data_IF_888646016981
#
_entry.id   IF_888646016981
#
_cell.length_a   1.000
_cell.length_b   1.000
_cell.length_c   1.000
_cell.angle_alpha   90.00
_cell.angle_beta   90.00
_cell.angle_gamma   90.00
#
_symmetry.space_group_name_H-M   'P 1'
#
loop_
_entity.id
_entity.type
_entity.pdbx_description
1 polymer ?
#
# COMPACT_ATOMS: atom_id res chain seq x y z
N UNK A 1 -19.90 -2.20 -16.52
CA UNK A 1 -20.43 -0.87 -15.69
C UNK A 1 -19.15 0.46 -15.27
N UNK A 2 -19.81 1.87 -15.32
CA UNK A 2 -19.17 2.56 -15.17
C UNK A 2 -18.74 2.51 -13.26
N UNK A 3 -17.92 2.57 -12.87
CA UNK A 3 -17.04 3.09 -11.60
C UNK A 3 -16.23 3.87 -11.31
N UNK A 4 -16.05 4.64 -9.78
CA UNK A 4 -14.83 5.19 -9.12
C UNK A 4 -13.85 4.03 -8.62
N UNK A 5 -13.19 3.78 -8.71
CA UNK A 5 -11.94 3.10 -8.17
C UNK A 5 -11.19 3.57 -7.22
N UNK A 6 -10.89 3.67 -5.86
CA UNK A 6 -10.25 4.20 -4.86
C UNK A 6 -9.13 3.39 -5.05
N UNK A 7 -8.32 1.98 -4.63
CA UNK A 7 -7.90 1.12 -4.44
C UNK A 7 -5.93 2.23 -4.14
N UNK A 8 -6.10 3.56 -5.48
CA UNK A 8 -4.88 4.13 -5.38
C UNK A 8 -5.01 5.16 -5.07
N UNK A 9 -6.12 5.93 -4.50
CA UNK A 9 -6.41 7.23 -4.57
C UNK A 9 -6.01 8.24 -3.78
N UNK A 10 -4.73 7.57 -2.93
CA UNK A 10 -3.92 8.37 -2.35
C UNK A 10 -2.32 8.76 -3.19
N UNK A 11 -1.99 7.93 -4.39
CA UNK A 11 -1.17 7.80 -4.92
C UNK A 11 -1.16 8.40 -6.13
N UNK A 12 -2.28 8.12 -7.01
CA UNK A 12 -2.69 8.36 -8.32
C UNK A 12 -4.16 8.98 -8.52
N UNK A 13 -4.82 9.26 -7.54
CA UNK A 13 -5.98 9.59 -7.86
C UNK A 13 -7.44 8.75 -7.88
N UNK A 14 -7.91 9.04 -7.38
CA UNK A 14 -9.80 8.57 -7.95
C UNK A 14 -9.59 8.14 -9.72
N UNK A 15 -9.89 6.55 -9.86
CA UNK A 15 -10.02 6.16 -11.39
C UNK A 15 -11.26 5.85 -11.63
N UNK A 16 -11.93 6.49 -12.68
CA UNK A 16 -13.12 6.62 -13.35
C UNK A 16 -12.88 5.22 -14.83
N UNK A 17 -13.55 4.20 -14.42
CA UNK A 17 -13.25 3.09 -15.44
C UNK A 17 -14.54 2.30 -15.93
N UNK A 18 -14.64 1.74 -17.15
CA UNK A 18 -15.41 0.53 -17.29
C UNK A 18 -15.02 -0.29 -16.75
N UNK A 19 -16.07 -1.52 -15.54
CA UNK A 19 -15.68 -2.51 -15.09
C UNK A 19 -16.48 -3.52 -15.07
N UNK A 20 -16.32 -4.82 -15.02
CA UNK A 20 -17.24 -5.74 -15.39
C UNK A 20 -17.11 -6.45 -13.71
N UNK A 21 -18.26 -7.10 -13.31
CA UNK A 21 -17.81 -8.08 -11.94
C UNK A 21 -17.04 -8.96 -12.17
N UNK A 22 -16.56 -9.83 -11.23
CA UNK A 22 -15.23 -10.93 -11.37
C UNK A 22 -16.18 -12.12 -10.56
N UNK A 23 -16.98 -12.60 -9.79
CA UNK A 23 -17.85 -13.01 -8.84
C UNK A 23 -19.40 -13.23 -9.02
N UNK A 24 -19.80 -14.58 -8.78
CA UNK A 24 -21.36 -13.85 -8.72
C UNK A 24 -21.81 -13.39 -7.34
N UNK A 25 -20.87 -13.09 -6.68
CA UNK A 25 -21.51 -12.34 -5.16
C UNK A 25 -21.18 -10.86 -5.38
N UNK A 26 -21.15 -10.37 -6.88
CA UNK A 26 -20.76 -8.98 -7.05
C UNK A 26 -19.64 -8.13 -6.13
N UNK A 27 -18.68 -8.90 -5.35
CA UNK A 27 -18.18 -8.33 -4.57
C UNK A 27 -16.80 -7.67 -4.92
N UNK A 28 -16.46 -8.30 -6.09
CA UNK A 28 -14.91 -7.45 -7.13
C UNK A 28 -15.07 -7.58 -8.30
N UNK A 29 -14.52 -6.59 -8.96
CA UNK A 29 -14.82 -5.96 -10.14
C UNK A 29 -13.04 -6.45 -10.75
N UNK A 30 -13.35 -6.30 -12.16
CA UNK A 30 -12.18 -6.37 -12.93
C UNK A 30 -12.58 -5.10 -13.76
N UNK A 31 -10.99 -4.44 -14.41
CA UNK A 31 -11.09 -3.44 -15.21
C UNK A 31 -10.04 -3.10 -15.84
N UNK A 32 -10.09 -2.30 -16.78
CA UNK A 32 -8.47 -1.97 -17.53
C UNK A 32 -8.01 -0.55 -17.46
N UNK A 33 -6.47 -0.17 -17.17
CA UNK A 33 -6.00 1.05 -17.07
C UNK A 33 -5.78 1.31 -18.42
N UNK A 34 -6.56 2.51 -19.78
CA UNK A 34 -5.27 2.46 -20.75
C UNK A 34 -4.47 3.77 -20.34
N UNK A 35 -3.50 3.75 -21.32
CA UNK A 35 -3.63 4.13 -22.60
C UNK A 35 -1.97 4.17 -23.75
N UNK A 36 -2.40 4.47 -24.61
CA UNK A 36 -1.74 5.15 -25.59
C UNK A 36 -2.03 6.07 -27.11
N UNK A 37 -1.58 7.17 -27.59
CA UNK A 37 -2.17 7.69 -28.74
C UNK A 37 -2.48 7.36 -29.86
N UNK A 38 -2.35 6.00 -29.80
CA UNK A 38 -2.49 4.98 -31.51
C UNK A 38 -3.48 4.36 -30.65
N UNK A 39 -4.19 4.23 -29.61
CA UNK A 39 -5.37 3.34 -29.49
C UNK A 39 -5.06 1.62 -28.88
N UNK A 40 -3.59 1.41 -28.54
CA UNK A 40 -3.59 0.16 -28.30
C UNK A 40 -3.78 -0.11 -26.45
N UNK A 41 -4.26 -1.32 -25.87
CA UNK A 41 -4.52 -2.08 -24.81
C UNK A 41 -3.32 -2.29 -23.84
N UNK A 42 -2.72 -1.75 -23.13
CA UNK A 42 -1.99 -2.52 -22.90
C UNK A 42 -1.90 -2.33 -20.87
N UNK A 43 -2.87 -2.80 -20.28
CA UNK A 43 -2.69 -3.19 -18.85
C UNK A 43 -3.23 -4.40 -18.77
N UNK A 44 -2.41 -4.97 -17.83
CA UNK A 44 -2.83 -6.53 -16.75
C UNK A 44 -4.28 -6.00 -16.73
N UNK A 45 -5.33 -6.70 -16.26
CA UNK A 45 -6.33 -7.04 -16.01
C UNK A 45 -5.84 -6.63 -14.25
N UNK A 46 -7.00 -5.36 -14.32
CA UNK A 46 -6.81 -4.81 -12.46
C UNK A 46 -7.99 -5.29 -11.98
N UNK A 47 -8.37 -5.36 -10.43
CA UNK A 47 -8.95 -6.09 -9.80
C UNK A 47 -9.18 -4.98 -8.53
N UNK A 48 -10.09 -4.62 -8.01
CA UNK A 48 -10.75 -3.44 -7.15
C UNK A 48 -12.29 -4.72 -6.20
N UNK A 49 -11.92 -4.86 -4.67
CA UNK A 49 -12.37 -5.43 -3.63
C UNK A 49 -13.56 -4.46 -3.52
N UNK A 50 -14.69 -5.56 -2.58
CA UNK A 50 -16.04 -4.18 -2.20
C UNK A 50 -14.97 -3.06 -1.33
N UNK A 51 -15.77 -1.79 -1.57
CA UNK A 51 -14.65 -0.86 -0.68
C UNK A 51 -13.83 -0.15 -1.46
N UNK A 52 -13.21 -0.41 -1.99
CA UNK A 52 -12.10 -0.40 -3.39
C UNK A 52 -12.55 0.36 -4.53
N UNK A 53 -14.18 0.18 -4.78
CA UNK A 53 -14.63 1.28 -6.12
C UNK A 53 -16.07 1.41 -5.54
N UNK A 54 -16.77 2.49 -6.10
CA UNK A 54 -17.83 3.00 -6.06
C UNK A 54 -18.85 3.28 -7.23
N UNK A 55 -19.89 3.32 -7.09
CA UNK A 55 -20.83 4.10 -8.17
C UNK A 55 -21.14 5.48 -8.43
N UNK A 56 -20.50 6.24 -7.48
CA UNK A 56 -20.66 7.73 -7.41
C UNK A 56 -19.48 8.18 -6.91
N UNK A 57 -19.16 9.61 -7.47
CA UNK A 57 -17.96 10.13 -6.97
C UNK A 57 -18.08 10.67 -5.56
N UNK A 58 -19.27 11.23 -5.60
CA UNK A 58 -19.19 11.51 -3.65
C UNK A 58 -18.96 10.25 -2.82
N UNK A 59 -19.38 9.25 -3.33
CA UNK A 59 -18.62 8.47 -2.12
C UNK A 59 -17.06 7.76 -2.27
N UNK A 60 -16.58 7.90 -3.52
CA UNK A 60 -15.67 7.17 -3.66
C UNK A 60 -14.94 8.76 -3.01
N UNK A 61 -15.22 9.83 -2.81
CA UNK A 61 -14.46 11.12 -2.33
C UNK A 61 -14.12 11.17 -0.69
N UNK A 62 -15.56 10.33 -0.05
CA UNK A 62 -15.64 10.40 1.11
C UNK A 62 -14.94 8.88 1.59
N UNK A 63 -14.49 8.14 0.75
CA UNK A 63 -13.95 7.00 0.78
C UNK A 63 -12.45 7.42 1.21
N UNK A 64 -12.20 8.20 -0.08
CA UNK A 64 -10.45 9.18 -0.31
C UNK A 64 -10.34 10.14 1.26
N UNK A 65 -11.16 10.63 1.61
CA UNK A 65 -11.11 11.36 2.59
C UNK A 65 -10.93 10.42 3.78
N UNK A 66 -11.63 9.35 4.42
CA UNK A 66 -11.16 8.68 5.20
C UNK A 66 -10.36 8.22 5.30
N UNK A 67 -9.38 7.69 3.98
CA UNK A 67 -8.23 6.75 3.49
C UNK A 67 -6.83 7.79 3.99
N UNK A 68 -7.58 9.47 3.41
CA UNK A 68 -6.46 10.01 3.88
C UNK A 68 -6.29 10.57 5.36
N UNK A 69 -6.76 10.88 5.98
CA UNK A 69 -7.25 10.82 7.46
C UNK A 69 -6.53 9.97 8.16
N UNK A 70 -6.87 8.48 7.63
CA UNK A 70 -6.04 7.33 8.46
C UNK A 70 -4.75 7.10 8.12
N UNK A 71 -4.03 7.50 7.06
CA UNK A 71 -2.85 7.61 6.63
C UNK A 71 -1.95 8.60 6.92
N UNK A 72 -2.31 10.18 7.48
CA UNK A 72 -2.31 10.69 8.31
C UNK A 72 -2.10 10.20 9.65
N UNK A 73 -3.09 9.98 10.22
CA UNK A 73 -2.52 9.03 11.76
C UNK A 73 -1.21 8.20 11.87
N UNK A 74 -1.47 7.44 11.15
CA UNK A 74 -0.16 6.26 10.87
C UNK A 74 0.72 7.10 10.85
N UNK A 75 0.86 7.91 9.71
CA UNK A 75 2.48 8.86 9.72
C UNK A 75 2.62 10.03 10.68
N UNK A 76 1.52 10.00 11.43
CA UNK A 76 1.90 11.10 13.23
C UNK A 76 2.61 9.95 14.17
N UNK A 77 1.95 9.06 14.35
CA UNK A 77 2.56 7.82 15.21
C UNK A 77 3.63 7.40 14.75
N UNK A 78 4.11 7.34 13.50
CA UNK A 78 5.22 6.69 12.92
C UNK A 78 6.73 8.23 13.81
N UNK A 79 5.95 9.06 12.92
CA UNK A 79 6.89 10.46 13.64
C UNK A 79 6.96 10.52 14.77
N UNK A 80 5.85 10.26 15.98
CA UNK A 80 6.35 10.13 17.63
C UNK A 80 7.17 9.00 17.93
N UNK A 81 7.12 7.62 17.24
CA UNK A 81 7.61 6.79 17.38
C UNK A 81 9.46 6.78 17.48
N UNK A 82 9.80 7.82 16.30
CA UNK A 82 11.25 8.17 15.97
C UNK A 82 11.42 9.08 16.49
N UNK A 83 10.78 10.04 17.15
CA UNK A 83 11.32 11.27 18.15
C UNK A 83 11.50 10.61 19.26
N UNK A 84 11.09 9.18 19.84
CA UNK A 84 11.48 8.83 21.23
C UNK A 84 12.22 7.26 21.14
N UNK A 85 12.75 7.29 19.56
CA UNK A 85 13.60 6.27 19.17
C UNK A 85 15.19 6.68 20.44
N UNK A 86 15.44 5.89 20.49
CA UNK A 86 17.15 5.81 20.92
C UNK A 86 17.84 4.89 19.98
N UNK A 87 18.53 5.21 19.50
CA UNK A 87 19.87 4.39 18.62
C UNK A 87 21.00 3.71 19.22
N UNK A 88 20.82 2.61 19.50
CA UNK A 88 21.88 1.82 20.28
C UNK A 88 23.25 1.81 19.49
N UNK A 89 24.22 2.45 20.62
CA UNK A 89 26.08 2.21 19.61
C UNK A 89 26.24 0.63 19.95
N UNK A 90 25.98 0.39 18.80
CA UNK A 90 27.39 -0.99 19.04
C UNK A 90 28.39 -0.89 18.61
N UNK A 91 29.09 -1.47 19.85
CA UNK A 91 30.50 -1.59 19.86
C UNK A 91 30.55 -2.83 19.45
N UNK A 92 31.65 -3.01 18.40
CA UNK A 92 31.85 -3.81 17.75
C UNK A 92 33.49 -4.05 18.30
N UNK A 93 33.61 -4.69 19.38
CA UNK A 93 34.90 -5.28 20.49
C UNK A 93 35.38 -6.41 19.58
N UNK A 94 36.42 -5.88 18.62
CA UNK A 94 37.33 -6.93 17.71
C UNK A 94 36.60 -8.09 17.27
N UNK A 95 36.41 -8.22 15.94
CA UNK A 95 36.40 -9.58 15.06
C UNK A 95 37.22 -10.26 15.59
N UNK A 96 35.75 -11.39 15.78
CA UNK A 96 36.11 -12.73 16.41
C UNK A 96 36.57 -13.32 14.73
N UNK A 97 37.39 -13.53 13.70
CA UNK A 97 38.26 -14.58 12.85
C UNK A 97 37.76 -15.96 13.55
N UNK A 98 36.93 -16.43 12.88
CA UNK A 98 36.36 -17.56 12.81
C UNK A 98 34.63 -17.81 12.63
N UNK A 99 34.77 -19.32 12.44
CA UNK A 99 33.27 -19.35 11.47
C UNK A 99 32.23 -19.10 12.23
N UNK A 100 32.51 -18.88 13.91
CA UNK A 100 31.18 -19.55 14.84
C UNK A 100 30.78 -17.65 15.35
N UNK A 101 32.16 -16.83 14.80
CA UNK A 101 31.49 -15.23 15.24
C UNK A 101 30.33 -14.29 14.77
N UNK A 102 29.45 -14.98 13.58
CA UNK A 102 28.17 -14.67 13.27
C UNK A 102 27.21 -15.10 14.00
N UNK A 103 27.33 -16.50 14.60
CA UNK A 103 26.41 -16.96 15.43
C UNK A 103 25.92 -16.50 16.36
N UNK A 104 26.85 -16.09 17.52
CA UNK A 104 26.96 -15.38 18.50
C UNK A 104 26.55 -14.12 18.51
N UNK A 105 26.81 -13.19 17.51
CA UNK A 105 26.17 -11.75 17.86
C UNK A 105 25.14 -11.36 17.26
N UNK A 106 24.58 -12.40 16.64
CA UNK A 106 22.74 -12.44 16.44
C UNK A 106 22.07 -12.97 17.92
N UNK A 107 22.62 -13.92 18.73
CA UNK A 107 22.20 -13.96 20.11
C UNK A 107 22.65 -12.78 21.28
N UNK A 108 23.74 -12.18 20.72
CA UNK A 108 23.68 -10.96 21.88
C UNK A 108 22.78 -9.44 21.35
N UNK A 109 22.06 -9.52 20.06
CA UNK A 109 21.58 -8.32 19.65
C UNK A 109 19.92 -9.08 19.89
N UNK A 110 19.31 -9.97 20.01
CA UNK A 110 17.94 -10.64 20.26
C UNK A 110 17.75 -10.60 22.41
N UNK A 111 18.78 -10.86 23.32
CA UNK A 111 18.67 -10.46 24.21
C UNK A 111 18.48 -9.02 24.55
#
# INVERSE_FOLDING_TARGET
MEVYVTKWALTTGIVKVEAEHTSEDQKSICFRLFFDELGKIFSVPQYAHQGEWFTTLEEARAQVETMRRKQITVHMRAIEDLKTMEVPVIIANKGIRGRDGMARIKEELMD
#
